data_IF_350245427838
#
_entry.id   IF_350245427838
#
_cell.length_a   1.000
_cell.length_b   1.000
_cell.length_c   1.000
_cell.angle_alpha   90.00
_cell.angle_beta   90.00
_cell.angle_gamma   90.00
#
_symmetry.space_group_name_H-M   'P 1'
#
loop_
_entity.id
_entity.type
_entity.pdbx_description
1 polymer ?
#
# COMPACT_ATOMS: atom_id res chain seq x y z
N UNK A 1 -24.31 22.45 1.11
CA UNK A 1 -24.05 22.69 2.75
C UNK A 1 -25.40 21.89 2.93
N UNK A 2 -25.30 20.27 3.44
CA UNK A 2 -26.15 19.03 4.01
C UNK A 2 -26.21 19.47 5.74
N UNK A 3 -27.52 20.24 6.12
CA UNK A 3 -27.54 20.46 7.52
C UNK A 3 -27.19 19.35 7.63
N UNK A 4 -26.35 18.94 9.41
CA UNK A 4 -26.81 17.84 10.18
C UNK A 4 -28.19 17.34 10.39
N UNK A 5 -28.59 16.76 10.04
CA UNK A 5 -29.76 16.27 10.78
C UNK A 5 -29.68 15.26 11.96
N UNK A 6 -30.09 16.06 12.73
CA UNK A 6 -30.06 15.66 14.54
C UNK A 6 -28.45 15.77 15.46
N UNK A 7 -28.69 16.89 15.65
CA UNK A 7 -27.36 17.29 16.89
C UNK A 7 -28.37 16.80 18.08
N UNK A 8 -28.79 16.37 18.47
CA UNK A 8 -29.52 15.14 19.00
C UNK A 8 -28.83 13.98 19.45
N UNK A 9 -28.75 13.05 18.72
CA UNK A 9 -27.78 11.85 18.48
C UNK A 9 -26.83 11.98 18.90
N UNK A 10 -25.95 13.14 18.24
CA UNK A 10 -24.57 13.27 18.89
C UNK A 10 -24.30 13.69 20.32
N UNK A 11 -25.63 14.76 20.57
CA UNK A 11 -25.48 14.76 22.21
C UNK A 11 -25.95 13.43 23.33
N UNK A 12 -26.28 12.55 22.84
CA UNK A 12 -26.86 11.13 23.69
C UNK A 12 -25.92 10.91 24.03
N UNK A 13 -24.78 10.34 23.49
CA UNK A 13 -24.01 9.66 23.89
C UNK A 13 -22.61 10.74 24.51
N UNK A 14 -22.97 11.92 24.78
CA UNK A 14 -22.12 12.97 24.94
C UNK A 14 -22.56 13.46 26.18
N UNK A 15 -23.74 12.98 26.59
CA UNK A 15 -24.33 13.44 28.27
C UNK A 15 -23.59 12.57 29.29
N UNK A 16 -23.58 11.41 28.89
CA UNK A 16 -22.94 9.97 30.18
C UNK A 16 -21.07 10.46 29.75
N UNK A 17 -20.57 11.53 28.64
CA UNK A 17 -19.43 11.25 28.82
C UNK A 17 -19.18 12.11 29.08
N UNK A 18 -19.58 13.61 29.38
CA UNK A 18 -19.47 15.05 29.57
C UNK A 18 -19.62 14.64 31.59
N UNK A 19 -20.64 13.62 32.44
CA UNK A 19 -20.42 13.04 33.50
C UNK A 19 -19.20 12.43 34.09
N UNK A 20 -18.83 12.59 32.92
CA UNK A 20 -17.04 11.19 33.43
C UNK A 20 -15.77 12.03 33.15
N UNK A 21 -15.92 13.42 32.72
CA UNK A 21 -14.77 14.21 32.12
C UNK A 21 -14.82 15.40 32.41
N UNK A 22 -14.32 16.32 33.63
CA UNK A 22 -14.47 17.61 33.79
C UNK A 22 -13.59 18.34 32.89
N UNK A 23 -14.23 18.87 31.89
CA UNK A 23 -13.92 20.26 30.97
C UNK A 23 -14.09 21.52 31.68
N UNK A 24 -12.95 21.57 31.59
CA UNK A 24 -12.86 22.95 33.02
C UNK A 24 -12.79 24.29 31.87
N UNK A 25 -13.27 24.25 30.66
CA UNK A 25 -13.17 25.27 29.39
C UNK A 25 -13.86 24.68 28.23
N UNK A 26 -15.02 25.95 28.26
CA UNK A 26 -15.70 25.25 26.53
C UNK A 26 -14.94 25.55 25.75
N UNK A 27 -13.91 25.81 25.57
CA UNK A 27 -12.61 25.84 24.49
C UNK A 27 -12.02 24.62 24.33
N UNK A 28 -11.73 23.95 25.75
CA UNK A 28 -11.40 22.40 25.95
C UNK A 28 -12.36 21.69 25.27
N UNK A 29 -13.64 21.69 25.81
CA UNK A 29 -14.52 21.07 24.53
C UNK A 29 -14.50 20.74 23.67
N UNK A 30 -14.58 22.38 22.65
CA UNK A 30 -14.42 22.32 21.65
C UNK A 30 -13.53 22.68 20.80
N UNK A 31 -12.42 21.93 21.28
CA UNK A 31 -10.82 21.24 20.50
C UNK A 31 -10.94 19.79 20.62
N UNK A 32 -11.79 19.69 21.04
CA UNK A 32 -12.27 18.07 21.91
C UNK A 32 -12.98 17.34 20.88
N UNK A 33 -14.32 18.03 20.67
CA UNK A 33 -14.70 18.11 19.68
C UNK A 33 -14.46 18.29 17.78
N UNK A 34 -13.63 18.94 17.98
CA UNK A 34 -13.06 19.48 16.61
C UNK A 34 -11.81 18.31 16.44
N UNK A 35 -11.70 18.06 17.32
CA UNK A 35 -10.23 16.12 17.83
C UNK A 35 -11.14 15.19 17.51
N UNK A 36 -12.67 15.10 16.99
CA UNK A 36 -13.14 14.07 16.49
C UNK A 36 -12.59 13.73 15.11
N UNK A 37 -11.40 12.99 15.07
CA UNK A 37 -10.90 12.18 14.27
C UNK A 37 -12.00 11.68 12.83
N UNK A 38 -12.76 12.00 11.70
CA UNK A 38 -13.70 11.37 11.35
C UNK A 38 -13.22 9.80 11.33
N UNK A 39 -14.11 8.60 11.91
CA UNK A 39 -13.08 7.40 11.87
C UNK A 39 -15.29 6.92 11.31
N UNK A 40 -15.37 6.58 10.13
CA UNK A 40 -15.89 5.16 9.64
C UNK A 40 -15.90 3.90 9.74
N UNK A 41 -16.59 3.33 10.20
CA UNK A 41 -16.81 2.10 10.27
C UNK A 41 -17.78 1.74 9.28
N UNK A 42 -17.06 2.09 7.87
CA UNK A 42 -17.28 1.09 7.00
C UNK A 42 -17.09 -0.78 6.88
N UNK A 43 -18.69 -0.45 6.82
CA UNK A 43 -18.72 -2.44 6.71
C UNK A 43 -18.91 -2.76 5.49
N UNK A 44 -17.80 -1.57 4.67
CA UNK A 44 -17.13 -1.81 2.98
C UNK A 44 -15.97 -3.25 4.18
N UNK A 45 -16.56 -4.22 4.09
CA UNK A 45 -15.73 -5.44 3.71
C UNK A 45 -15.07 -5.60 2.37
N UNK A 46 -13.58 -5.40 2.81
CA UNK A 46 -12.64 -5.14 1.80
C UNK A 46 -12.66 -6.15 0.75
N UNK A 47 -13.13 -6.94 1.33
CA UNK A 47 -13.71 -8.26 0.56
C UNK A 47 -14.50 -8.94 1.23
N UNK A 48 -15.97 -8.69 1.00
CA UNK A 48 -17.37 -9.82 1.32
C UNK A 48 -16.84 -11.12 1.47
N UNK A 49 -17.75 -11.46 2.97
CA UNK A 49 -17.56 -13.03 3.37
C UNK A 49 -17.85 -14.00 1.74
N UNK A 50 -18.64 -13.92 0.90
CA UNK A 50 -19.10 -14.82 -0.29
C UNK A 50 -17.97 -14.38 -1.33
N UNK A 51 -17.45 -13.32 -1.66
CA UNK A 51 -16.63 -12.83 -2.76
C UNK A 51 -15.23 -13.78 -1.92
N UNK A 52 -15.29 -13.35 -0.92
CA UNK A 52 -13.64 -14.21 -0.58
C UNK A 52 -13.72 -15.53 -0.77
N UNK A 53 -15.20 -16.36 -0.25
CA UNK A 53 -15.19 -17.92 -0.08
C UNK A 53 -15.35 -18.37 -2.01
N UNK A 54 -15.95 -17.38 -2.92
CA UNK A 54 -15.88 -17.40 -4.05
C UNK A 54 -14.25 -17.77 -4.67
N UNK A 55 -13.55 -16.67 -4.07
CA UNK A 55 -12.17 -16.56 -4.62
C UNK A 55 -10.98 -17.79 -3.80
N UNK A 56 -11.62 -18.37 -2.73
CA UNK A 56 -11.16 -19.81 -2.15
C UNK A 56 -11.66 -20.96 -3.08
N UNK A 57 -12.54 -21.21 -3.94
CA UNK A 57 -13.27 -21.65 -4.47
C UNK A 57 -12.15 -21.76 -5.93
N UNK A 58 -12.27 -20.74 -6.39
CA UNK A 58 -11.54 -20.91 -7.64
C UNK A 58 -9.74 -20.83 -7.43
N UNK A 59 -9.47 -21.00 -6.54
CA UNK A 59 -8.19 -21.07 -6.11
C UNK A 59 -8.00 -22.38 -6.10
N UNK A 60 -8.52 -23.20 -5.32
CA UNK A 60 -8.70 -24.69 -4.53
C UNK A 60 -8.86 -25.29 -6.55
N UNK A 61 -9.67 -24.92 -7.30
CA UNK A 61 -10.02 -25.90 -8.76
C UNK A 61 -8.20 -25.02 -9.35
N UNK A 62 -8.12 -23.91 -9.10
CA UNK A 62 -6.47 -23.59 -9.74
C UNK A 62 -5.48 -24.75 -9.24
N UNK A 63 -5.66 -25.00 -7.72
CA UNK A 63 -4.55 -25.85 -7.27
C UNK A 63 -4.96 -27.42 -8.03
N UNK A 64 -5.86 -27.96 -7.50
CA UNK A 64 -6.31 -29.29 -8.52
C UNK A 64 -5.43 -29.55 -9.77
N UNK A 65 -5.97 -28.57 -10.68
CA UNK A 65 -5.58 -28.26 -12.18
C UNK A 65 -3.90 -28.45 -12.37
N UNK A 66 -3.22 -27.23 -11.75
CA UNK A 66 -1.80 -27.09 -11.44
C UNK A 66 -1.05 -28.41 -10.73
N UNK A 67 -1.49 -29.03 -9.72
CA UNK A 67 -1.17 -30.70 -9.80
C UNK A 67 -1.51 -31.41 -10.48
N UNK A 68 -2.32 -31.49 -11.30
CA UNK A 68 -2.75 -32.92 -12.18
C UNK A 68 -1.27 -32.42 -13.33
N UNK A 69 -0.82 -31.20 -13.78
CA UNK A 69 -0.26 -30.97 -14.61
C UNK A 69 1.61 -30.98 -14.20
N UNK A 70 1.51 -30.34 -12.80
CA UNK A 70 2.94 -30.08 -12.45
C UNK A 70 2.86 -31.06 -11.05
N UNK A 71 4.04 -31.71 -11.63
CA UNK A 71 4.70 -32.48 -9.78
C UNK A 71 5.28 -31.96 -9.11
N UNK A 72 4.77 -31.83 -7.63
CA UNK A 72 5.02 -30.83 -6.90
C UNK A 72 4.95 -29.60 -7.12
N UNK A 73 3.52 -29.00 -7.73
CA UNK A 73 3.07 -27.78 -7.18
C UNK A 73 2.71 -27.56 -5.83
N UNK A 74 3.32 -26.27 -5.06
CA UNK A 74 2.75 -26.00 -3.88
C UNK A 74 2.78 -24.55 -4.32
N UNK A 75 1.05 -24.09 -3.61
CA UNK A 75 0.57 -22.78 -3.74
C UNK A 75 1.27 -21.82 -2.44
N UNK A 76 2.20 -21.19 -2.60
CA UNK A 76 2.94 -20.51 -1.17
C UNK A 76 1.85 -19.04 -1.21
N UNK A 77 2.31 -18.16 0.35
CA UNK A 77 1.49 -17.11 0.44
C UNK A 77 1.95 -16.47 -0.72
N UNK A 78 2.71 -15.76 -1.35
CA UNK A 78 2.66 -14.94 -2.68
C UNK A 78 1.95 -14.86 -3.17
N UNK A 79 1.76 -16.24 -3.92
CA UNK A 79 0.93 -16.76 -5.37
C UNK A 79 -0.54 -16.48 -4.80
N UNK A 80 -0.34 -16.97 -3.30
CA UNK A 80 -2.22 -16.81 -3.04
C UNK A 80 -2.74 -15.29 -2.90
N UNK A 81 -1.21 -14.29 -2.69
CA UNK A 81 -1.90 -13.09 -2.19
C UNK A 81 -2.31 -12.73 -3.92
N UNK A 82 -1.49 -13.06 -4.64
CA UNK A 82 -2.01 -12.24 -6.04
C UNK A 82 -3.15 -12.88 -6.59
N UNK A 83 -3.42 -14.34 -6.18
CA UNK A 83 -4.62 -15.10 -6.99
C UNK A 83 -5.79 -14.37 -5.92
N UNK A 84 -5.64 -14.04 -4.80
CA UNK A 84 -6.37 -12.93 -4.20
C UNK A 84 -6.88 -11.51 -4.48
N UNK A 85 -6.04 -11.59 -5.07
CA UNK A 85 -6.17 -9.63 -5.49
C UNK A 85 -6.58 -9.49 -6.88
N UNK A 86 -6.56 -10.48 -7.93
CA UNK A 86 -7.17 -10.48 -9.03
C UNK A 86 -8.82 -10.65 -9.51
N UNK A 87 -9.10 -10.16 -10.50
CA UNK A 87 -10.31 -10.47 -10.89
C UNK A 87 -11.16 -11.41 -10.60
N UNK A 88 -12.34 -11.60 -10.19
CA UNK A 88 -12.82 -12.88 -10.66
C UNK A 88 -13.18 -13.41 -11.82
N UNK A 89 -13.54 -12.46 -12.74
CA UNK A 89 -13.24 -13.04 -13.84
C UNK A 89 -12.04 -13.80 -14.99
N UNK A 90 -10.89 -12.93 -14.53
CA UNK A 90 -9.86 -13.33 -14.32
C UNK A 90 -9.75 -14.95 -13.73
N UNK A 91 -9.69 -14.90 -12.51
CA UNK A 91 -9.98 -16.16 -11.51
C UNK A 91 -10.17 -17.39 -12.44
N UNK A 92 -11.63 -17.07 -12.64
CA UNK A 92 -12.83 -18.16 -13.50
C UNK A 92 -11.91 -18.39 -15.11
N UNK A 93 -11.53 -17.15 -15.60
CA UNK A 93 -11.10 -17.39 -17.10
C UNK A 93 -10.10 -18.35 -16.96
N UNK A 94 -8.45 -18.36 -16.03
CA UNK A 94 -7.63 -18.78 -15.65
C UNK A 94 -8.11 -20.58 -15.86
N UNK A 95 -9.12 -20.78 -14.78
CA UNK A 95 -9.46 -22.30 -14.81
C UNK A 95 -9.75 -22.89 -16.44
N UNK A 96 -10.69 -22.47 -17.45
CA UNK A 96 -11.14 -22.48 -18.64
C UNK A 96 -9.83 -22.53 -19.78
N UNK A 97 -8.62 -22.24 -19.57
CA UNK A 97 -7.46 -22.01 -20.17
C UNK A 97 -6.89 -23.38 -19.61
N UNK A 98 -6.27 -24.35 -20.91
CA UNK A 98 -5.80 -25.56 -20.48
C UNK A 98 -4.12 -25.28 -19.86
N UNK A 99 -3.13 -23.91 -20.08
CA UNK A 99 -2.39 -23.93 -19.38
C UNK A 99 -3.04 -22.58 -18.74
N UNK A 100 -3.82 -23.18 -17.77
CA UNK A 100 -3.99 -21.85 -16.90
C UNK A 100 -2.35 -21.34 -15.82
N UNK A 101 -1.70 -21.85 -16.01
CA UNK A 101 -0.56 -21.86 -14.69
C UNK A 101 0.65 -20.93 -15.44
N UNK A 102 0.69 -20.60 -16.78
CA UNK A 102 1.71 -19.60 -17.60
C UNK A 102 1.45 -18.25 -17.23
N UNK A 103 0.44 -17.52 -17.30
CA UNK A 103 -0.47 -16.42 -17.08
C UNK A 103 0.16 -15.81 -15.68
N UNK A 104 -0.17 -16.81 -14.64
CA UNK A 104 0.02 -16.62 -13.20
C UNK A 104 1.56 -16.60 -13.04
N UNK A 105 2.02 -17.49 -13.19
CA UNK A 105 3.42 -17.78 -13.00
C UNK A 105 3.77 -16.31 -13.85
N UNK A 106 3.94 -16.02 -15.23
CA UNK A 106 4.25 -15.10 -15.69
C UNK A 106 4.58 -13.35 -15.12
N UNK A 107 3.13 -13.67 -14.20
CA UNK A 107 2.63 -12.54 -13.07
C UNK A 107 3.51 -12.48 -11.82
N UNK A 108 4.20 -13.62 -11.25
CA UNK A 108 4.69 -13.21 -10.30
C UNK A 108 6.07 -12.80 -9.91
N UNK A 109 7.10 -13.34 -11.29
CA UNK A 109 8.16 -12.35 -10.61
C UNK A 109 8.13 -10.70 -11.24
N UNK A 110 7.45 -10.44 -12.23
CA UNK A 110 6.87 -9.10 -12.46
C UNK A 110 6.86 -7.94 -11.21
N UNK A 111 5.59 -9.22 -10.31
CA UNK A 111 4.77 -8.49 -9.30
C UNK A 111 5.84 -8.58 -8.03
N UNK A 112 6.94 -9.35 -7.69
CA UNK A 112 7.98 -9.63 -6.78
C UNK A 112 8.68 -8.18 -6.87
N UNK A 113 9.24 -7.73 -8.38
CA UNK A 113 9.81 -7.10 -8.25
C UNK A 113 9.45 -5.91 -8.45
N UNK A 114 8.19 -5.75 -8.78
CA UNK A 114 7.35 -4.31 -8.30
C UNK A 114 7.52 -4.24 -7.13
N UNK A 115 7.12 -5.17 -5.77
CA UNK A 115 7.13 -4.92 -4.42
C UNK A 115 8.26 -5.03 -3.95
N UNK A 116 9.67 -5.39 -4.71
CA UNK A 116 11.17 -4.89 -3.94
C UNK A 116 11.24 -3.24 -4.66
N UNK A 117 10.85 -2.87 -5.42
CA UNK A 117 10.78 -1.49 -5.29
C UNK A 117 10.05 -0.74 -4.49
N UNK A 118 8.61 -1.13 -4.02
CA UNK A 118 8.13 -0.40 -3.31
C UNK A 118 8.80 -0.28 -1.44
N UNK A 119 9.37 -1.64 -1.44
CA UNK A 119 9.80 -1.84 -0.20
C UNK A 119 11.00 -2.36 0.33
N UNK A 120 11.25 -3.01 -0.40
CA UNK A 120 13.12 -3.47 -0.59
C UNK A 120 13.98 -1.95 -0.60
N UNK A 121 15.34 -2.52 0.32
CA UNK A 121 16.00 -1.48 0.43
C UNK A 121 16.91 -1.32 -1.07
N UNK A 122 16.82 0.04 -1.35
CA UNK A 122 17.84 0.07 -2.82
C UNK A 122 18.19 -1.23 -3.74
N UNK A 123 17.66 -2.10 -4.83
CA UNK A 123 18.03 -2.78 -5.81
C UNK A 123 18.66 -4.13 -4.80
N UNK A 124 17.93 -5.10 -5.16
CA UNK A 124 18.31 -6.67 -5.05
C UNK A 124 18.37 -6.56 -6.52
N UNK A 125 17.48 -5.91 -7.12
CA UNK A 125 17.32 -6.25 -8.78
C UNK A 125 18.93 -6.23 -9.22
N UNK A 126 19.86 -5.87 -8.48
CA UNK A 126 21.14 -6.29 -9.28
C UNK A 126 21.34 -8.08 -9.24
N UNK A 127 20.75 -8.92 -8.34
CA UNK A 127 20.86 -10.06 -8.33
C UNK A 127 19.71 -10.51 -9.27
N UNK A 128 18.29 -10.27 -9.69
CA UNK A 128 17.63 -10.56 -10.39
C UNK A 128 17.79 -10.67 -11.47
N UNK A 129 18.85 -9.86 -12.70
CA UNK A 129 18.39 -9.54 -13.99
C UNK A 129 19.84 -8.68 -14.41
N UNK A 130 20.60 -8.60 -13.63
CA UNK A 130 22.02 -7.53 -13.71
C UNK A 130 22.96 -7.86 -14.17
N UNK A 131 22.86 -9.44 -14.63
CA UNK A 131 24.60 -9.52 -15.12
C UNK A 131 24.39 -9.36 -16.58
N UNK A 132 25.17 -7.83 -17.17
CA UNK A 132 25.47 -7.61 -17.98
C UNK A 132 24.49 -7.78 -19.16
N UNK A 133 23.72 -6.32 -19.04
CA UNK A 133 23.36 -5.70 -20.04
C UNK A 133 23.99 -4.37 -20.27
N UNK A 134 25.32 -4.46 -20.87
CA UNK A 134 26.48 -3.46 -21.49
C UNK A 134 25.12 -2.15 -22.32
N UNK A 135 24.72 -2.14 -21.09
CA UNK A 135 23.59 -0.79 -22.42
C UNK A 135 24.42 0.69 -21.59
N UNK A 136 25.38 1.09 -22.55
CA UNK A 136 26.64 2.01 -22.13
C UNK A 136 26.01 2.90 -20.94
N UNK A 137 27.67 3.34 -20.79
CA UNK A 137 27.03 4.22 -19.50
C UNK A 137 26.82 5.68 -19.94
N UNK A 138 26.68 6.09 -21.42
CA UNK A 138 25.93 7.16 -21.90
C UNK A 138 24.54 7.59 -21.64
N UNK A 139 23.60 6.28 -21.58
CA UNK A 139 22.47 6.84 -21.19
C UNK A 139 21.88 6.84 -20.28
N UNK A 140 22.43 7.24 -18.79
CA UNK A 140 21.75 7.48 -18.09
C UNK A 140 22.19 8.92 -17.52
N UNK A 141 20.96 9.95 -18.24
CA UNK A 141 20.82 10.81 -18.04
C UNK A 141 20.08 10.88 -16.07
N UNK A 142 21.04 10.95 -14.98
CA UNK A 142 19.96 10.73 -13.71
C UNK A 142 19.64 11.81 -13.44
N UNK A 143 18.23 12.02 -13.06
CA UNK A 143 17.45 13.36 -12.30
C UNK A 143 17.96 13.31 -10.80
N UNK A 144 17.78 14.14 -10.20
CA UNK A 144 17.69 14.31 -8.77
C UNK A 144 16.28 14.89 -8.58
N UNK A 145 16.17 14.40 -7.19
CA UNK A 145 14.63 14.80 -6.79
C UNK A 145 14.55 16.06 -6.63
N UNK A 146 13.17 17.05 -7.00
CA UNK A 146 12.58 18.31 -7.50
C UNK A 146 12.13 18.51 -6.41
N UNK A 147 13.11 19.41 -5.35
CA UNK A 147 12.52 19.93 -4.09
C UNK A 147 11.40 20.80 -4.77
N UNK A 148 10.76 21.96 -5.64
CA UNK A 148 9.68 22.35 -5.91
C UNK A 148 8.49 21.68 -5.94
N UNK A 149 8.65 20.45 -6.46
CA UNK A 149 7.58 19.66 -5.86
C UNK A 149 7.31 19.16 -4.65
N UNK A 150 8.49 18.70 -4.32
CA UNK A 150 8.24 18.29 -2.55
C UNK A 150 7.89 19.37 -1.87
N UNK A 151 8.00 20.82 -1.63
CA UNK A 151 7.42 22.12 -1.23
C UNK A 151 6.23 22.02 -1.81
N UNK A 152 5.73 21.35 -3.14
CA UNK A 152 3.92 22.07 -3.12
C UNK A 152 3.33 20.66 -2.43
N UNK A 153 3.96 19.99 -2.55
CA UNK A 153 3.05 19.00 -1.41
C UNK A 153 3.11 18.92 0.05
N UNK A 154 4.33 19.80 0.35
CA UNK A 154 4.49 20.05 1.96
C UNK A 154 3.20 21.34 2.04
N UNK A 155 2.94 22.55 1.29
CA UNK A 155 2.40 23.39 1.23
C UNK A 155 0.66 22.86 1.41
N UNK A 156 0.79 22.15 0.47
CA UNK A 156 -0.87 21.42 0.02
C UNK A 156 -1.21 20.80 1.22
N UNK A 157 -0.17 20.13 1.90
CA UNK A 157 -0.54 19.00 2.92
C UNK A 157 -0.57 20.22 4.17
N UNK A 158 -0.17 21.61 4.41
CA UNK A 158 0.00 22.54 5.62
C UNK A 158 0.65 21.97 6.38
N UNK A 159 1.98 21.43 6.28
CA UNK A 159 3.16 20.94 6.63
C UNK A 159 2.91 20.46 7.79
N UNK A 160 1.72 19.42 7.73
CA UNK A 160 1.31 18.64 9.00
C UNK A 160 1.14 17.22 8.52
N UNK A 161 1.72 16.14 9.30
CA UNK A 161 1.34 14.73 8.67
C UNK A 161 -0.09 14.74 8.44
N UNK A 162 -0.35 14.10 7.20
CA UNK A 162 -2.07 14.21 7.02
C UNK A 162 -3.04 13.46 8.00
N UNK A 163 -2.27 12.08 8.53
CA UNK A 163 -2.82 11.37 9.27
C UNK A 163 -3.33 12.02 10.48
N UNK A 164 -1.75 12.61 11.19
CA UNK A 164 -1.64 12.76 12.92
C UNK A 164 -1.67 14.33 12.58
N UNK A 165 -1.31 15.18 12.24
CA UNK A 165 -1.66 16.68 12.18
C UNK A 165 -0.04 16.86 12.86
N UNK A 166 0.74 15.83 13.00
CA UNK A 166 1.84 16.13 13.58
C UNK A 166 3.31 16.87 12.46
N UNK A 167 3.72 18.14 13.17
CA UNK A 167 4.73 19.39 12.12
C UNK A 167 6.03 18.04 11.91
N UNK A 168 6.51 19.13 11.54
CA UNK A 168 8.05 18.62 10.60
C UNK A 168 7.75 17.06 10.16
N UNK A 169 6.62 17.14 8.90
CA UNK A 169 6.42 15.87 8.21
C UNK A 169 7.82 15.71 7.14
N UNK A 170 7.66 14.39 6.68
CA UNK A 170 8.48 13.92 5.65
C UNK A 170 7.71 13.65 4.44
N UNK A 171 8.27 14.59 3.37
CA UNK A 171 7.04 14.21 2.54
C UNK A 171 7.83 13.19 1.71
N UNK A 172 7.05 11.93 1.82
CA UNK A 172 6.67 10.61 1.15
C UNK A 172 6.29 10.80 -0.30
N UNK A 173 7.13 9.77 -1.48
CA UNK A 173 6.37 9.66 -2.63
C UNK A 173 5.78 8.34 -2.47
N UNK A 174 4.23 8.10 -3.15
CA UNK A 174 3.27 7.03 -2.88
C UNK A 174 4.49 5.83 -3.56
N UNK A 175 4.64 6.52 -4.88
CA UNK A 175 5.43 5.17 -6.22
C UNK A 175 6.55 5.57 -6.16
N UNK A 176 7.41 4.72 -6.18
CA UNK A 176 8.87 4.86 -5.79
C UNK A 176 9.32 5.81 -6.64
N UNK A 177 10.55 7.11 -6.29
CA UNK A 177 10.84 7.83 -7.35
C UNK A 177 11.74 7.07 -7.83
N UNK A 178 12.60 6.30 -7.58
CA UNK A 178 13.12 5.55 -8.50
C UNK A 178 12.95 4.75 -9.78
N UNK A 179 11.65 4.77 -10.07
CA UNK A 179 10.91 3.94 -11.15
C UNK A 179 11.11 4.87 -12.16
N UNK A 180 11.20 6.41 -11.74
CA UNK A 180 11.81 7.00 -12.88
C UNK A 180 12.76 8.14 -13.16
N UNK A 181 13.95 8.00 -12.11
CA UNK A 181 15.18 8.51 -11.93
C UNK A 181 15.98 8.50 -13.22
N UNK A 182 15.96 7.75 -14.04
CA UNK A 182 16.97 7.51 -15.42
C UNK A 182 16.04 6.53 -16.26
N UNK A 183 16.56 6.64 -17.42
CA UNK A 183 15.97 6.24 -18.76
C UNK A 183 15.72 4.16 -18.80
N UNK A 184 16.63 4.21 -17.83
CA UNK A 184 16.69 2.32 -17.42
C UNK A 184 15.94 2.02 -16.93
N UNK A 185 15.71 2.70 -15.73
CA UNK A 185 14.94 2.54 -14.27
C UNK A 185 12.99 2.64 -15.03
N UNK A 186 12.75 3.39 -15.37
CA UNK A 186 11.83 3.85 -16.50
C UNK A 186 11.63 2.59 -17.18
N UNK A 187 12.35 2.48 -18.07
CA UNK A 187 12.16 1.22 -19.53
C UNK A 187 11.68 -0.03 -19.15
N UNK A 188 12.53 -0.36 -17.86
CA UNK A 188 12.62 -1.26 -17.22
C UNK A 188 10.95 -1.63 -16.38
N UNK A 189 10.89 -0.55 -15.54
CA UNK A 189 9.82 -0.50 -14.38
C UNK A 189 8.25 -0.76 -15.63
N UNK A 190 8.44 0.26 -16.51
CA UNK A 190 7.34 0.18 -17.60
C UNK A 190 6.95 -1.30 -18.02
N UNK A 191 7.98 -1.95 -18.58
CA UNK A 191 7.68 -3.69 -19.08
C UNK A 191 7.33 -3.97 -17.85
N UNK A 192 8.20 -4.13 -16.75
CA UNK A 192 7.66 -5.05 -15.34
C UNK A 192 5.93 -5.05 -15.00
N UNK A 193 6.25 -3.43 -15.12
CA UNK A 193 4.49 -2.79 -14.33
C UNK A 193 3.49 -3.32 -15.30
N UNK A 194 3.60 -3.51 -16.60
CA UNK A 194 2.54 -3.89 -17.63
C UNK A 194 2.49 -5.09 -17.43
N UNK A 195 3.64 -6.42 -16.70
CA UNK A 195 3.59 -7.64 -16.92
C UNK A 195 2.56 -8.01 -15.29
N UNK A 196 3.05 -6.90 -14.32
CA UNK A 196 2.60 -7.20 -12.89
C UNK A 196 0.93 -6.86 -12.75
N UNK A 197 0.28 -5.78 -13.66
CA UNK A 197 -0.95 -5.23 -14.02
C UNK A 197 -2.03 -6.26 -14.19
N UNK A 198 -1.22 -7.54 -14.87
CA UNK A 198 -2.30 -8.48 -14.83
C UNK A 198 -3.23 -9.52 -13.98
N UNK A 199 -2.10 -9.19 -13.16
CA UNK A 199 -2.69 -10.06 -11.42
C UNK A 199 -3.13 -9.79 -10.58
N UNK A 200 -2.74 -8.47 -10.40
CA UNK A 200 -3.02 -7.84 -8.70
C UNK A 200 -2.61 -6.67 -8.46
N UNK A 201 -2.18 -5.87 -9.52
CA UNK A 201 -2.03 -4.41 -9.08
C UNK A 201 -2.86 -3.89 -10.23
N UNK A 202 -3.65 -2.45 -9.85
CA UNK A 202 -4.12 -1.62 -10.47
C UNK A 202 -3.45 -1.60 -12.02
N UNK A 203 -4.04 -1.54 -13.04
CA UNK A 203 -3.76 -0.54 -14.32
C UNK A 203 -3.66 0.63 -14.11
N UNK A 204 -2.56 0.93 -14.41
CA UNK A 204 -2.03 2.54 -14.84
C UNK A 204 -3.09 2.40 -16.13
N UNK A 205 -3.64 3.67 -16.39
CA UNK A 205 -4.40 3.18 -18.23
C UNK A 205 -2.89 4.41 -18.86
N UNK A 206 -3.50 4.03 -20.40
CA UNK A 206 -2.34 4.49 -21.14
C UNK A 206 -1.89 5.80 -21.13
N UNK A 207 -3.20 6.82 -20.55
CA UNK A 207 -2.36 8.23 -20.61
C UNK A 207 -1.63 8.70 -19.23
N UNK A 208 -1.85 7.80 -18.09
CA UNK A 208 -1.17 8.06 -16.77
C UNK A 208 -0.05 7.05 -17.04
N UNK A 209 0.27 6.14 -17.50
CA UNK A 209 1.75 5.57 -17.99
C UNK A 209 2.49 6.58 -19.05
N UNK A 210 1.98 7.10 -19.90
CA UNK A 210 2.51 8.13 -20.64
C UNK A 210 2.73 9.31 -19.74
N UNK A 211 1.91 10.03 -19.00
CA UNK A 211 2.55 10.85 -18.07
C UNK A 211 4.09 10.41 -17.02
N UNK A 212 4.14 9.45 -16.23
CA UNK A 212 5.12 9.06 -15.21
C UNK A 212 6.24 8.36 -16.39
N UNK A 213 6.26 8.15 -17.15
CA UNK A 213 7.07 7.60 -17.91
C UNK A 213 7.65 7.85 -19.27
N UNK A 214 7.31 9.21 -19.06
CA UNK A 214 7.54 9.89 -20.64
C UNK A 214 8.69 10.40 -20.59
N UNK A 215 8.94 11.41 -19.47
CA UNK A 215 10.77 11.67 -18.65
C UNK A 215 11.03 11.44 -17.43
N UNK A 216 12.60 11.05 -17.28
CA UNK A 216 13.13 11.09 -16.27
C UNK A 216 12.65 12.34 -15.24
N UNK A 217 11.99 11.60 -13.69
CA UNK A 217 11.08 12.07 -12.43
C UNK A 217 10.19 12.77 -12.96
N UNK A 218 9.23 11.79 -14.27
CA UNK A 218 7.73 12.09 -14.23
C UNK A 218 7.28 11.50 -13.16
N UNK A 219 7.61 10.64 -12.09
CA UNK A 219 7.14 10.32 -11.02
C UNK A 219 7.18 11.17 -9.48
N UNK A 220 7.66 12.20 -10.11
CA UNK A 220 8.42 13.09 -8.61
C UNK A 220 7.91 14.58 -9.06
N UNK A 221 6.89 14.43 -8.59
CA UNK A 221 5.25 15.39 -8.67
C UNK A 221 4.74 15.47 -7.28
N UNK A 222 4.18 16.50 -6.92
CA UNK A 222 3.51 16.70 -5.98
C UNK A 222 2.25 15.71 -5.77
N UNK A 223 1.44 15.25 -7.13
CA UNK A 223 0.15 14.07 -7.05
C UNK A 223 0.78 13.06 -6.79
N UNK A 224 2.39 12.50 -6.55
CA UNK A 224 2.84 11.49 -6.48
C UNK A 224 3.64 11.32 -4.72
N UNK A 225 3.15 12.45 -4.26
CA UNK A 225 3.54 13.13 -2.63
C UNK A 225 2.34 12.86 -1.63
N UNK A 226 2.63 12.34 -0.80
CA UNK A 226 2.24 12.61 0.97
C UNK A 226 2.80 13.40 1.79
N UNK A 227 2.64 14.53 2.85
CA UNK A 227 3.42 14.89 4.26
C UNK A 227 2.45 13.46 4.94
N UNK A 228 3.92 12.83 5.78
CA UNK A 228 3.90 11.92 6.99
C UNK A 228 4.65 12.01 8.12
N UNK A 229 4.23 11.41 9.15
CA UNK A 229 5.35 11.90 10.10
C UNK A 229 6.38 11.02 9.67
N UNK A 230 7.77 11.01 10.94
CA UNK A 230 8.52 10.35 10.24
C UNK A 230 8.66 8.76 10.65
N UNK A 231 7.67 8.65 11.36
CA UNK A 231 7.39 7.38 12.28
C UNK A 231 6.41 6.43 10.85
N UNK A 232 5.69 7.15 10.80
CA UNK A 232 4.27 6.93 9.33
C UNK A 232 5.15 6.51 8.32
N UNK A 233 6.20 7.88 7.95
CA UNK A 233 7.28 7.66 6.50
C UNK A 233 7.41 5.63 6.77
N UNK A 234 8.26 5.59 7.59
CA UNK A 234 8.97 4.00 7.86
C UNK A 234 8.27 2.90 8.01
N UNK A 235 6.84 2.90 8.46
CA UNK A 235 5.64 2.07 8.94
C UNK A 235 5.32 1.81 6.92
N UNK A 236 5.04 2.98 6.66
CA UNK A 236 4.42 2.67 5.59
C UNK A 236 4.93 2.39 4.30
N UNK A 237 6.64 2.31 4.18
CA UNK A 237 7.98 2.01 3.69
C UNK A 237 8.18 0.15 3.75
N UNK A 238 7.41 0.05 5.07
CA UNK A 238 7.19 -1.75 5.71
C UNK A 238 6.04 -2.24 5.19
N UNK A 239 5.49 -1.59 4.47
CA UNK A 239 3.85 -2.12 4.26
C UNK A 239 2.86 -2.55 5.78
N UNK A 240 2.98 -1.56 6.88
CA UNK A 240 2.45 -1.79 8.33
C UNK A 240 0.92 -1.18 7.63
N UNK A 241 1.09 -0.45 7.18
CA UNK A 241 -0.66 -0.07 6.78
C UNK A 241 -0.80 0.57 5.53
N UNK A 242 -1.66 0.97 4.87
CA UNK A 242 -2.38 1.73 3.46
C UNK A 242 -3.01 2.57 3.51
N UNK A 243 -3.23 3.51 3.06
CA UNK A 243 -4.66 4.45 2.56
C UNK A 243 -5.13 3.65 1.12
N UNK A 244 -6.36 3.58 2.11
CA UNK A 244 -7.18 2.93 0.82
C UNK A 244 -7.95 4.11 0.41
N UNK A 245 -8.21 3.97 -0.89
CA UNK A 245 -9.19 5.38 -1.78
C UNK A 245 -10.60 5.33 -1.37
N UNK A 246 -11.36 6.10 -0.81
CA UNK A 246 -12.97 5.80 -0.38
C UNK A 246 -13.72 6.76 -2.25
N UNK A 247 -13.27 8.29 -1.65
CA UNK A 247 -13.97 8.70 -3.17
C UNK A 247 -13.21 9.79 -3.40
N UNK A 248 -13.25 10.81 -4.51
CA UNK A 248 -13.19 11.96 -4.44
C UNK A 248 -14.81 12.43 -4.39
N UNK A 249 -14.56 14.12 -3.99
CA UNK A 249 -15.60 15.04 -3.73
C UNK A 249 -15.57 15.82 -5.22
N UNK A 250 -16.56 16.68 -4.92
CA UNK A 250 -17.50 17.81 -6.43
C UNK A 250 -15.89 18.45 -6.12
N UNK A 251 -15.11 19.24 -7.01
CA UNK A 251 -14.28 20.33 -7.06
C UNK A 251 -14.62 21.48 -5.88
N UNK A 252 -13.69 21.87 -5.63
CA UNK A 252 -13.90 23.51 -4.72
C UNK A 252 -14.02 24.68 -5.72
N UNK A 253 -14.43 25.74 -5.39
CA UNK A 253 -13.94 27.17 -6.12
C UNK A 253 -12.37 27.23 -7.11
N UNK A 254 -11.97 26.64 -6.37
CA UNK A 254 -10.56 26.79 -6.43
C UNK A 254 -10.17 25.63 -7.43
N UNK A 255 -10.98 25.07 -7.90
CA UNK A 255 -10.21 23.99 -9.04
C UNK A 255 -9.43 22.78 -8.05
N UNK A 256 -9.82 22.54 -6.65
CA UNK A 256 -8.90 21.82 -5.52
C UNK A 256 -10.02 20.35 -5.12
N UNK A 257 -9.64 19.13 -5.31
CA UNK A 257 -10.83 18.25 -5.31
C UNK A 257 -10.36 17.90 -4.25
N UNK A 258 -11.31 17.18 -3.30
CA UNK A 258 -10.76 16.60 -2.03
C UNK A 258 -11.26 15.24 -2.21
N UNK A 259 -10.32 14.39 -1.72
CA UNK A 259 -10.02 13.10 -2.17
C UNK A 259 -9.83 12.33 -0.35
N UNK A 260 -10.95 11.72 -0.39
CA UNK A 260 -11.06 11.07 1.03
C UNK A 260 -10.21 9.29 1.26
N UNK A 261 -9.19 9.83 2.16
CA UNK A 261 -8.54 8.03 2.22
C UNK A 261 -9.09 7.42 3.46
N UNK A 262 -8.80 6.28 3.22
CA UNK A 262 -8.98 5.47 4.66
C UNK A 262 -8.04 4.93 4.93
N UNK A 263 -7.12 5.44 5.94
CA UNK A 263 -6.09 4.74 6.67
C UNK A 263 -6.92 3.41 6.84
N UNK A 264 -5.83 2.50 7.29
CA UNK A 264 -5.71 0.79 7.29
C UNK A 264 -4.32 0.13 8.02
N UNK A 265 -4.00 0.09 8.83
CA UNK A 265 -3.16 -0.87 9.63
C UNK A 265 -3.36 -1.89 8.99
N UNK A 266 -1.86 -3.32 8.57
CA UNK A 266 -2.01 -4.40 8.51
C UNK A 266 -1.53 -5.29 9.37
N UNK A 267 -1.71 -5.69 9.80
CA UNK A 267 -1.60 -7.00 11.29
C UNK A 267 -0.19 -7.80 10.54
N UNK A 268 0.71 -7.21 11.50
CA UNK A 268 2.24 -8.37 10.83
C UNK A 268 1.56 -9.69 10.60
N UNK A 269 2.36 -11.02 9.65
CA UNK A 269 2.18 -11.91 9.42
C UNK A 269 2.53 -12.96 10.61
N UNK A 270 1.96 -14.34 11.21
CA UNK A 270 2.56 -14.95 11.86
C UNK A 270 3.80 -14.92 12.26
N UNK A 271 4.99 -15.28 13.78
CA UNK A 271 6.24 -15.39 13.34
C UNK A 271 6.63 -16.64 12.62
N UNK A 272 7.70 -16.57 11.49
CA UNK A 272 8.47 -17.36 10.98
C UNK A 272 7.37 -17.50 9.49
N UNK A 273 6.34 -16.76 9.18
CA UNK A 273 5.69 -17.00 7.96
C UNK A 273 6.71 -15.69 7.05
N UNK A 274 6.65 -16.32 5.39
CA UNK A 274 7.40 -16.10 4.52
C UNK A 274 6.61 -15.93 3.05
N UNK A 275 6.82 -14.90 2.04
CA UNK A 275 6.33 -15.55 0.73
C UNK A 275 5.83 -16.84 0.66
N UNK A 276 7.25 -17.71 0.54
CA UNK A 276 7.37 -18.82 0.03
C UNK A 276 6.96 -19.57 0.71
N UNK A 277 6.41 -19.37 1.88
CA UNK A 277 5.86 -20.38 3.42
C UNK A 277 4.38 -21.39 2.50
N UNK A 278 4.36 -22.52 2.10
CA UNK A 278 3.28 -23.27 1.52
C UNK A 278 1.88 -22.63 2.55
N UNK A 279 1.13 -22.59 1.94
CA UNK A 279 -0.70 -22.17 2.46
C UNK A 279 -1.39 -23.69 2.47
N UNK A 280 -1.91 -23.48 3.73
CA UNK A 280 -3.21 -24.59 3.64
C UNK A 280 -4.53 -23.65 3.64
N UNK A 281 -4.85 -24.19 2.50
CA UNK A 281 -5.90 -23.61 2.22
C UNK A 281 -7.27 -23.87 2.85
N UNK A 282 -7.67 -25.14 3.72
CA UNK A 282 -8.28 -25.39 4.52
C UNK A 282 -8.45 -24.54 5.99
N UNK A 283 -7.55 -23.83 6.27
CA UNK A 283 -7.32 -23.26 7.52
C UNK A 283 -7.41 -21.59 6.99
N UNK A 284 -8.06 -21.43 5.54
CA UNK A 284 -8.28 -20.28 5.42
C UNK A 284 -9.96 -20.61 4.94
N UNK A 285 -10.42 -21.60 4.91
CA UNK A 285 -11.73 -21.30 5.11
C UNK A 285 -12.86 -20.99 6.21
N UNK A 286 -12.04 -20.77 7.52
CA UNK A 286 -12.63 -19.96 8.21
C UNK A 286 -12.39 -18.52 8.15
N UNK A 287 -13.46 -17.85 7.65
CA UNK A 287 -13.53 -16.49 7.17
C UNK A 287 -13.24 -15.45 8.60
N UNK A 288 -13.19 -15.82 10.02
CA UNK A 288 -13.37 -15.35 11.10
C UNK A 288 -12.05 -14.91 10.96
N UNK A 289 -11.33 -15.99 10.49
CA UNK A 289 -9.78 -16.33 11.63
C UNK A 289 -8.99 -16.83 10.14
N UNK A 290 -9.61 -16.28 8.78
CA UNK A 290 -8.45 -16.21 7.62
C UNK A 290 -7.26 -15.13 7.33
N UNK A 291 -6.37 -14.80 6.83
CA UNK A 291 -5.47 -14.00 6.22
C UNK A 291 -6.40 -12.33 5.82
N UNK A 292 -7.22 -12.66 4.54
CA UNK A 292 -8.02 -11.75 4.46
C UNK A 292 -8.61 -10.76 5.48
N UNK A 293 -9.39 -11.39 6.30
CA UNK A 293 -10.07 -10.67 7.79
C UNK A 293 -9.31 -10.59 9.01
N UNK A 294 -8.15 -11.00 8.96
CA UNK A 294 -7.04 -10.50 9.91
C UNK A 294 -6.52 -9.33 9.27
N UNK A 295 -6.39 -9.02 8.00
CA UNK A 295 -5.96 -8.07 7.20
C UNK A 295 -7.38 -6.63 7.42
N UNK A 296 -8.32 -6.71 7.43
CA UNK A 296 -9.21 -6.19 6.64
C UNK A 296 -10.43 -5.60 7.61
N UNK A 297 -10.37 -6.54 9.03
CA UNK A 297 -11.47 -6.54 9.63
C UNK A 297 -11.00 -6.09 11.09
N UNK A 298 -9.71 -6.49 11.56
CA UNK A 298 -8.87 -6.14 12.60
C UNK A 298 -8.82 -5.10 12.90
N UNK A 299 -10.17 -4.51 13.42
CA UNK A 299 -10.13 -3.07 13.96
C UNK A 299 -9.58 -2.63 15.20
N UNK A 300 -8.91 -3.59 15.23
CA UNK A 300 -8.53 -3.49 17.28
C UNK A 300 -7.48 -3.28 17.16
N UNK A 301 -6.28 -3.87 16.44
CA UNK A 301 -4.98 -3.74 15.68
C UNK A 301 -4.28 -2.18 15.52
N UNK A 302 -3.66 -1.62 16.26
CA UNK A 302 -2.95 -0.47 16.86
C UNK A 302 -1.57 -0.33 17.18
N UNK A 303 -0.95 0.28 16.18
CA UNK A 303 0.56 0.93 16.88
C UNK A 303 0.22 1.74 17.87
N UNK A 304 0.30 1.48 19.14
CA UNK A 304 0.75 2.33 20.26
C UNK A 304 0.64 3.77 20.36
N UNK A 305 2.14 3.79 19.38
CA UNK A 305 2.89 4.85 19.12
C UNK A 305 2.61 5.52 18.48
N UNK A 306 1.54 5.42 17.59
CA UNK A 306 1.40 6.46 16.43
C UNK A 306 0.02 7.28 17.25
N UNK A 307 -0.28 8.31 17.57
CA UNK A 307 -1.04 9.17 18.18
C UNK A 307 -1.75 10.07 17.24
N UNK A 308 -2.56 11.42 17.85
CA UNK A 308 -3.18 12.25 16.46
C UNK A 308 -2.27 13.52 17.83
N UNK A 309 -1.41 14.54 16.55
CA UNK A 309 -1.21 15.38 17.74
C UNK A 309 -2.15 16.29 18.46
N UNK A 310 -3.01 16.57 17.53
CA UNK A 310 -3.76 17.62 18.33
C UNK A 310 -5.19 16.71 19.46
N UNK A 311 -4.87 15.85 20.37
CA UNK A 311 -5.70 15.26 20.77
C UNK A 311 -5.06 13.66 22.17
N UNK A 312 -3.79 13.23 21.29
CA UNK A 312 -3.06 11.78 21.94
C UNK A 312 -3.77 10.65 21.96
N UNK A 313 -5.09 10.83 21.00
CA UNK A 313 -5.64 9.60 21.01
C UNK A 313 -5.04 8.69 19.71
N UNK A 314 -4.77 7.55 20.01
CA UNK A 314 -4.46 6.71 19.19
C UNK A 314 -4.89 6.43 17.32
N UNK A 315 -4.23 6.78 16.45
CA UNK A 315 -4.50 5.73 15.18
C UNK A 315 -5.12 4.80 14.83
N UNK A 316 -6.31 4.75 14.61
CA UNK A 316 -6.98 3.52 14.20
C UNK A 316 -7.22 3.00 13.07
N UNK A 317 -7.28 1.78 12.29
CA UNK A 317 -7.74 1.18 11.25
C UNK A 317 -9.49 2.10 11.29
N UNK A 318 -9.69 2.66 10.16
CA UNK A 318 -10.99 3.81 9.33
C UNK A 318 -11.26 4.68 9.89
N UNK A 319 -9.96 5.73 10.17
CA UNK A 319 -10.24 6.84 10.45
C UNK A 319 -9.63 7.48 8.69
N UNK A 320 -10.37 8.49 8.45
CA UNK A 320 -10.47 9.43 7.46
C UNK A 320 -9.40 10.87 7.14
N UNK A 321 -8.67 10.45 6.36
CA UNK A 321 -7.41 11.65 6.00
C UNK A 321 -8.07 12.41 4.59
N UNK A 322 -8.32 13.81 4.26
CA UNK A 322 -8.35 14.39 3.41
C UNK A 322 -7.22 14.79 2.75
N UNK A 323 -7.67 14.60 1.65
CA UNK A 323 -6.01 15.56 0.68
C UNK A 323 -6.76 15.84 -0.61
N UNK A 324 -6.74 17.68 -0.41
CA UNK A 324 -6.66 18.39 -1.45
C UNK A 324 -5.50 18.78 -2.93
N UNK A 325 -6.10 17.76 -3.62
CA UNK A 325 -5.34 17.56 -5.06
C UNK A 325 -5.92 18.74 -6.31
N UNK A 326 -5.16 19.01 -7.35
CA UNK A 326 -5.70 19.98 -8.08
C UNK A 326 -6.32 19.01 -9.45
N UNK A 327 -7.44 19.43 -9.70
CA UNK A 327 -8.38 18.82 -10.77
C UNK A 327 -7.64 18.52 -12.09
N UNK A 328 -6.55 19.04 -12.58
CA UNK A 328 -5.64 18.32 -13.24
C UNK A 328 -4.49 17.00 -12.77
N UNK A 329 -4.84 16.83 -12.12
CA UNK A 329 -3.77 16.09 -10.88
C UNK A 329 -4.69 14.95 -10.49
N UNK A 330 -5.59 14.78 -10.17
CA UNK A 330 -6.48 13.51 -9.29
C UNK A 330 -6.67 12.58 -9.79
N UNK A 331 -6.72 12.68 -11.16
CA UNK A 331 -7.05 10.97 -11.88
C UNK A 331 -5.34 10.42 -11.61
N UNK A 332 -4.17 11.32 -11.72
CA UNK A 332 -2.67 10.63 -11.37
C UNK A 332 -2.57 10.01 -9.81
N UNK A 333 -2.93 10.77 -8.94
CA UNK A 333 -2.68 10.70 -7.82
C UNK A 333 -4.10 9.62 -7.35
N UNK A 334 -5.71 9.15 -7.50
CA UNK A 334 -6.10 8.37 -7.30
C UNK A 334 -5.26 6.57 -8.00
N UNK A 335 -4.33 7.13 -9.28
CA UNK A 335 -4.04 5.97 -9.57
C UNK A 335 -2.66 5.26 -8.88
N UNK A 336 -2.03 6.66 -8.36
CA UNK A 336 -0.74 5.96 -7.50
C UNK A 336 -1.16 5.61 -6.28
N UNK A 337 -2.11 6.24 -5.36
CA UNK A 337 -2.77 5.70 -4.19
C UNK A 337 -3.39 4.34 -3.62
N UNK A 338 -4.36 3.29 -5.26
CA UNK A 338 -4.31 2.48 -5.57
C UNK A 338 -3.46 1.64 -5.92
N UNK A 339 -2.51 1.83 -6.79
CA UNK A 339 -1.40 0.95 -6.75
C UNK A 339 -0.75 0.78 -5.64
N UNK A 340 -0.52 1.37 -4.55
CA UNK A 340 0.19 1.51 -3.63
C UNK A 340 -0.45 0.82 -2.48
N UNK A 341 -1.42 0.78 -2.85
CA UNK A 341 -2.55 0.27 -1.60
C UNK A 341 -2.50 -1.29 -2.05
N UNK A 342 -2.78 -2.04 -3.09
CA UNK A 342 -2.75 -3.18 -3.99
C UNK A 342 -0.85 -3.44 -3.20
N UNK A 343 -0.15 -2.54 -3.37
CA UNK A 343 0.99 -3.19 -3.32
C UNK A 343 1.44 -3.35 -1.63
N UNK A 344 0.72 -2.53 -1.09
CA UNK A 344 0.94 -2.80 0.68
C UNK A 344 0.20 -3.97 1.27
N UNK A 345 -1.30 -4.04 0.28
CA UNK A 345 -1.96 -5.45 0.40
C UNK A 345 -1.21 -6.79 0.08
N UNK A 346 -0.89 -6.86 -0.68
CA UNK A 346 0.14 -8.24 -1.62
C UNK A 346 1.01 -8.24 -0.43
N UNK A 347 1.85 -7.38 0.40
CA UNK A 347 2.98 -7.36 0.61
C UNK A 347 2.77 -8.15 2.03
N UNK A 348 1.46 -7.36 2.55
CA UNK A 348 1.03 -7.88 4.25
C UNK A 348 0.17 -9.15 4.05
N UNK A 349 -0.22 -9.67 2.98
CA UNK A 349 -0.94 -11.11 2.84
C UNK A 349 0.07 -12.09 2.58
N UNK A 350 0.92 -11.92 1.90
CA UNK A 350 2.04 -13.06 1.37
C UNK A 350 3.20 -12.72 2.36
N UNK A 351 3.21 -12.40 3.47
CA UNK A 351 4.55 -11.51 4.75
C UNK A 351 5.60 -11.62 4.50
N UNK A 352 5.58 -10.70 2.88
CA UNK A 352 7.17 -9.87 2.33
C UNK A 352 6.75 -8.58 3.66
N UNK A 353 5.87 -8.12 3.91
CA UNK A 353 6.45 -6.89 4.72
C UNK A 353 7.13 -7.41 6.28
N UNK A 354 7.46 -8.31 6.48
CA UNK A 354 8.21 -8.97 7.75
C UNK A 354 9.74 -9.11 6.89
N UNK A 355 9.40 -9.76 5.47
CA UNK A 355 11.27 -9.96 4.90
C UNK A 355 11.64 -9.21 4.25
N UNK A 356 11.21 -7.87 4.34
CA UNK A 356 12.22 -6.74 4.33
C UNK A 356 12.56 -6.28 5.69
N UNK A 357 12.20 -6.22 6.87
CA UNK A 357 12.43 -5.81 8.08
C UNK A 357 14.30 -6.14 8.78
N UNK A 358 14.72 -7.62 7.83
CA UNK A 358 15.71 -8.21 8.30
C UNK A 358 17.08 -7.81 7.32
N UNK A 359 16.44 -6.66 6.14
CA UNK A 359 17.69 -6.53 5.46
C UNK A 359 18.68 -5.31 5.69
N UNK A 360 18.26 -5.32 7.05
CA UNK A 360 18.98 -3.63 7.59
C UNK A 360 20.10 -3.94 8.36
N UNK A 361 20.05 -5.76 8.48
CA UNK A 361 21.14 -5.77 10.22
C UNK A 361 21.96 -6.61 9.63
N UNK A 362 22.21 -7.41 8.50
CA UNK A 362 23.49 -7.88 7.82
C UNK A 362 24.09 -6.67 6.98
N UNK A 363 25.33 -6.04 7.64
CA UNK A 363 26.56 -6.00 7.48
C UNK A 363 27.16 -7.20 6.87
N UNK A 364 27.77 -7.41 5.80
CA UNK A 364 28.72 -8.70 5.42
C UNK A 364 29.67 -8.08 6.18
N UNK A 365 30.25 -8.62 7.16
CA UNK A 365 31.88 -9.12 7.80
C UNK A 365 32.00 -9.71 6.68
N UNK A 366 33.23 -8.87 5.91
CA UNK A 366 34.07 -9.74 5.21
C UNK A 366 35.30 -10.46 6.49
N UNK A 367 34.52 -11.59 6.66
CA UNK A 367 35.96 -12.48 7.22
C UNK A 367 36.84 -12.93 6.35
N UNK A 368 38.03 -11.70 6.06
CA UNK A 368 39.08 -12.17 5.31
C UNK A 368 39.61 -12.78 6.39
N UNK A 369 39.83 -14.31 5.89
CA UNK A 369 40.41 -15.87 5.99
C UNK A 369 41.73 -15.02 5.70
N UNK A 370 43.19 -15.26 6.76
CA UNK A 370 44.04 -15.05 6.68
C UNK A 370 45.12 -16.35 6.33
N UNK A 371 44.91 -16.40 5.16
CA UNK A 371 45.71 -17.65 4.61
C UNK A 371 47.18 -16.96 5.71
N UNK A 372 47.41 -18.39 6.11
CA UNK A 372 48.54 -17.89 6.84
C UNK A 372 49.63 -19.04 6.17
N UNK A 373 51.25 -18.05 5.47
CA UNK A 373 51.79 -18.99 4.79
C UNK A 373 52.55 -19.53 5.90
N UNK A 374 52.73 -20.81 5.90
CA UNK A 374 54.36 -21.88 6.28
C UNK A 374 55.03 -22.03 5.33
#
# INVERSE_FOLDING_TARGET
MTRISNLEDVLGDSKQFLSEHDFVDTQDFLKYLRSRHERRDFAVHLMPQDEYRNRLNWIERFLEKAQANLLNFCLDLFTFAIAMQASLDLLEALILIPDCFSPITNSIDPTRIVLDCFFGSYFRSAEYGVKKIEYSAAARTPKGRDKSESAKARRRDGDVCIVTGATLPDVCHIVPFSWTSCDFHRDFIQTTLASAQHFGLPGLNFQQRCQMFRANGGADKAWNMLCLSPLLHKLWGKAQFGFKLIRRLDPTMQGLVPVELQFRWFRSPADGEKPNTPIDLATEQDYANCRASRLFHDYGYTNGSVRFAQSGHIVRSGHLCRVMIPLQDVDNFEAMIETKWAACTLAAMSAAANDYKDGESSTPTLRTDRVERT
#
